data_IF_315244567112
#
_entry.id   IF_315244567112
#
_cell.length_a   1.000
_cell.length_b   1.000
_cell.length_c   1.000
_cell.angle_alpha   90.00
_cell.angle_beta   90.00
_cell.angle_gamma   90.00
#
_symmetry.space_group_name_H-M   'P 1'
#
loop_
_entity.id
_entity.type
_entity.pdbx_description
1 polymer ?
#
# COMPACT_ATOMS: atom_id res chain seq x y z
N UNK A 1 41.71 10.91 13.27
CA UNK A 1 40.45 10.59 12.69
C UNK A 1 39.71 11.76 12.88
N UNK A 2 38.78 12.33 12.20
CA UNK A 2 37.48 13.43 12.81
C UNK A 2 36.52 12.34 13.78
N UNK A 3 35.92 12.93 14.74
CA UNK A 3 34.69 12.78 14.93
C UNK A 3 33.22 12.16 13.65
N UNK A 4 32.85 11.21 13.71
CA UNK A 4 31.61 11.35 12.70
C UNK A 4 30.38 11.79 13.02
N UNK A 5 29.65 12.31 12.34
CA UNK A 5 28.03 12.80 13.31
C UNK A 5 27.01 12.00 12.19
N UNK A 6 26.03 12.06 13.19
CA UNK A 6 24.84 11.49 12.37
C UNK A 6 23.68 12.33 12.83
N UNK A 7 23.18 12.71 11.78
CA UNK A 7 21.59 14.01 12.51
C UNK A 7 20.42 12.74 12.03
N UNK A 8 19.85 12.78 13.42
CA UNK A 8 18.55 11.88 13.72
C UNK A 8 17.34 12.64 13.47
N UNK A 9 16.30 12.55 12.75
CA UNK A 9 14.86 13.02 13.25
C UNK A 9 14.18 12.51 12.53
N UNK A 10 13.47 11.78 13.32
CA UNK A 10 12.46 10.40 13.34
C UNK A 10 11.01 11.21 13.91
N UNK A 11 10.39 10.92 12.66
CA UNK A 11 8.66 10.61 13.38
C UNK A 11 8.76 9.41 14.10
N UNK A 12 8.78 8.20 13.11
CA UNK A 12 8.50 6.79 14.10
C UNK A 12 9.56 6.80 14.64
N UNK A 13 10.03 6.96 16.16
CA UNK A 13 10.94 6.73 17.07
C UNK A 13 11.36 4.74 17.13
N UNK A 14 10.51 3.79 16.73
CA UNK A 14 11.11 2.28 17.10
C UNK A 14 12.40 2.31 16.67
N UNK A 15 13.20 1.58 17.97
CA UNK A 15 14.45 0.94 17.66
C UNK A 15 15.60 1.89 17.24
N UNK A 16 14.97 3.66 17.57
CA UNK A 16 16.10 4.63 17.51
C UNK A 16 17.21 4.86 18.45
N UNK A 17 16.42 4.26 19.31
CA UNK A 17 17.58 4.51 20.98
C UNK A 17 18.79 3.62 21.04
N UNK A 18 18.05 2.77 21.11
CA UNK A 18 19.23 1.31 20.89
C UNK A 18 20.13 1.82 19.53
N UNK A 19 19.79 2.00 18.38
CA UNK A 19 20.44 2.35 17.39
C UNK A 19 21.45 3.95 17.54
N UNK A 20 20.90 4.73 18.56
CA UNK A 20 22.26 6.05 18.85
C UNK A 20 22.72 5.63 19.88
N UNK A 21 22.15 4.59 20.45
CA UNK A 21 23.72 3.84 21.83
C UNK A 21 24.23 3.47 21.11
N UNK A 22 24.41 2.42 20.37
CA UNK A 22 25.37 2.05 19.04
C UNK A 22 26.23 2.77 18.84
N UNK A 23 25.67 3.60 17.98
CA UNK A 23 26.43 5.07 17.34
C UNK A 23 27.30 5.77 18.20
N UNK A 24 26.75 6.04 19.59
CA UNK A 24 27.53 6.71 20.58
C UNK A 24 28.80 6.02 21.19
N UNK A 25 28.14 4.77 21.38
CA UNK A 25 29.60 3.71 21.42
C UNK A 25 30.38 3.46 20.64
N UNK A 26 30.31 3.97 19.78
CA UNK A 26 31.40 3.33 18.53
C UNK A 26 32.28 5.30 18.13
N UNK A 27 32.12 6.21 19.34
CA UNK A 27 32.48 7.46 19.48
C UNK A 27 31.61 8.57 18.13
N UNK A 28 30.60 7.75 17.82
CA UNK A 28 29.79 9.31 17.09
C UNK A 28 29.28 10.22 17.89
N UNK A 29 28.92 11.68 17.20
CA UNK A 29 28.63 12.65 17.76
C UNK A 29 26.88 12.72 16.93
N UNK A 30 25.98 12.37 18.15
CA UNK A 30 24.56 12.80 17.94
C UNK A 30 23.80 13.97 17.64
N UNK A 31 23.37 14.54 16.30
CA UNK A 31 22.98 15.45 16.31
C UNK A 31 21.76 15.14 15.93
N UNK A 32 20.13 16.22 16.57
CA UNK A 32 19.21 15.73 16.83
C UNK A 32 18.25 17.16 16.67
N UNK A 33 17.24 16.71 16.23
CA UNK A 33 15.80 17.38 16.69
C UNK A 33 14.87 17.58 17.38
N UNK A 34 13.96 18.35 17.82
CA UNK A 34 13.00 18.74 18.65
C UNK A 34 12.62 17.38 19.47
N UNK A 35 11.55 16.47 19.01
CA UNK A 35 10.91 15.31 19.72
C UNK A 35 12.15 14.12 20.04
N UNK A 36 12.72 14.11 18.77
CA UNK A 36 13.88 12.62 18.98
C UNK A 36 14.68 13.15 19.76
N UNK A 37 15.64 14.62 20.08
CA UNK A 37 16.39 15.29 20.83
C UNK A 37 16.34 14.73 21.92
N UNK A 38 14.85 15.46 22.43
CA UNK A 38 14.30 15.14 24.04
C UNK A 38 14.21 13.75 24.58
N UNK A 39 13.74 12.65 23.27
CA UNK A 39 13.63 11.44 23.38
C UNK A 39 15.20 10.89 23.89
N UNK A 40 16.10 11.29 22.88
CA UNK A 40 17.53 11.01 23.16
C UNK A 40 18.36 10.68 24.40
N UNK A 41 18.36 12.79 24.53
CA UNK A 41 18.34 12.86 26.00
C UNK A 41 17.79 12.16 27.40
N UNK A 42 16.27 11.90 27.22
CA UNK A 42 15.96 10.99 28.25
C UNK A 42 16.36 9.67 28.20
N UNK A 43 16.79 9.42 27.68
CA UNK A 43 17.71 7.63 27.68
C UNK A 43 19.13 8.07 27.56
N UNK A 44 19.99 9.33 28.45
CA UNK A 44 20.78 9.21 28.79
C UNK A 44 21.82 9.59 27.54
N UNK A 45 21.27 9.47 26.45
CA UNK A 45 22.33 10.08 25.34
C UNK A 45 23.06 11.74 25.19
N UNK A 46 24.33 11.47 25.24
CA UNK A 46 25.08 13.06 24.60
C UNK A 46 24.29 13.45 23.29
N UNK A 47 23.23 14.52 23.32
CA UNK A 47 22.88 14.47 21.60
C UNK A 47 22.74 16.55 21.34
N UNK A 48 23.77 16.48 20.52
CA UNK A 48 24.03 18.00 19.76
C UNK A 48 22.81 18.61 19.15
N UNK A 49 21.78 19.50 19.75
CA UNK A 49 20.77 20.38 19.15
C UNK A 49 20.96 21.03 18.00
N UNK A 50 20.12 20.90 16.86
CA UNK A 50 20.31 21.15 15.72
C UNK A 50 20.63 23.09 15.83
N UNK A 51 19.79 23.41 16.88
CA UNK A 51 20.29 24.87 16.62
C UNK A 51 21.73 25.03 17.39
N UNK A 52 22.48 24.16 18.03
CA UNK A 52 23.83 24.45 17.83
C UNK A 52 24.22 24.22 16.72
N UNK A 53 23.91 23.40 15.98
CA UNK A 53 24.96 23.54 14.88
C UNK A 53 24.54 24.27 13.92
N UNK A 54 23.08 24.76 13.30
CA UNK A 54 22.92 26.20 12.87
C UNK A 54 23.14 27.49 12.94
N UNK A 55 23.24 27.75 14.49
CA UNK A 55 23.52 28.72 15.41
C UNK A 55 22.18 29.53 15.25
N UNK A 56 20.74 29.29 14.89
CA UNK A 56 20.15 29.85 14.35
C UNK A 56 19.03 28.98 15.68
N UNK A 57 17.63 29.58 16.22
CA UNK A 57 16.54 29.31 16.79
C UNK A 57 15.96 29.07 15.70
N UNK A 58 15.01 27.70 15.95
CA UNK A 58 14.33 26.95 15.58
C UNK A 58 12.89 28.22 15.73
N UNK A 59 12.37 27.66 14.26
CA UNK A 59 10.65 29.32 13.93
C UNK A 59 9.89 28.98 13.56
N UNK A 60 9.00 29.94 13.38
CA UNK A 60 7.64 29.36 12.92
C UNK A 60 6.62 28.03 13.68
N UNK A 61 6.97 27.73 14.53
CA UNK A 61 6.41 26.83 15.06
C UNK A 61 7.17 24.88 14.72
N UNK A 62 8.67 25.44 14.84
CA UNK A 62 9.18 24.46 13.65
C UNK A 62 9.05 24.04 12.66
N UNK A 63 8.24 24.78 11.74
CA UNK A 63 8.21 24.59 10.16
C UNK A 63 10.27 25.19 9.36
N UNK A 64 10.60 25.65 10.48
CA UNK A 64 12.15 26.13 10.16
C UNK A 64 13.18 25.82 11.07
N UNK A 65 14.12 24.45 10.54
CA UNK A 65 14.79 24.40 11.74
C UNK A 65 16.36 23.49 11.62
N UNK A 66 15.75 22.95 10.00
CA UNK A 66 17.09 22.06 9.56
C UNK A 66 17.14 22.47 8.20
N UNK A 67 16.38 23.43 7.40
CA UNK A 67 16.86 24.21 6.21
C UNK A 67 17.54 25.25 6.30
N UNK A 68 19.15 24.91 6.08
CA UNK A 68 20.15 26.11 6.99
C UNK A 68 21.50 25.44 6.03
N UNK A 69 22.55 26.33 5.58
CA UNK A 69 23.49 26.15 5.01
C UNK A 69 24.46 25.03 5.87
N UNK A 70 24.78 25.19 6.85
CA UNK A 70 25.46 24.34 7.96
C UNK A 70 24.84 22.98 7.75
N UNK A 71 23.86 22.91 7.69
CA UNK A 71 22.93 21.36 7.93
C UNK A 71 23.07 20.64 6.14
N UNK A 72 22.74 21.09 5.27
CA UNK A 72 23.24 20.79 3.78
C UNK A 72 24.19 21.08 2.69
N UNK A 73 25.00 22.34 3.72
CA UNK A 73 26.29 21.73 3.33
C UNK A 73 27.50 20.76 3.98
N UNK A 74 26.98 20.59 5.44
CA UNK A 74 27.30 19.64 6.09
C UNK A 74 27.34 18.19 5.45
N UNK A 75 26.12 17.78 4.35
CA UNK A 75 25.16 16.86 3.82
C UNK A 75 26.15 16.70 2.35
N UNK A 76 25.98 17.51 1.79
CA UNK A 76 26.19 17.99 0.19
C UNK A 76 27.38 17.90 -0.14
N UNK A 77 28.47 18.48 0.90
CA UNK A 77 29.71 18.55 0.46
C UNK A 77 30.67 17.29 -0.34
N UNK A 78 30.85 17.35 -1.20
CA UNK A 78 31.97 16.00 -1.87
C UNK A 78 33.31 16.06 -1.03
N UNK A 79 33.40 14.96 -0.79
CA UNK A 79 34.55 14.87 0.77
C UNK A 79 36.28 15.06 -0.29
N UNK A 80 36.39 14.64 -1.09
CA UNK A 80 37.70 14.58 -2.12
C UNK A 80 37.58 15.33 -2.80
N UNK A 81 36.89 16.70 -3.02
CA UNK A 81 36.45 17.76 -3.40
C UNK A 81 37.57 19.12 -2.75
N UNK A 82 38.99 19.44 -3.41
CA UNK A 82 39.60 20.06 -2.80
C UNK A 82 38.62 21.62 -2.89
N UNK A 83 38.12 22.10 -3.24
CA UNK A 83 37.22 23.22 -3.30
C UNK A 83 36.24 23.42 -2.14
N UNK A 84 35.21 22.21 -2.28
CA UNK A 84 35.05 22.01 -1.12
C UNK A 84 35.33 21.77 0.37
N UNK A 85 36.79 20.96 0.35
CA UNK A 85 37.18 21.28 1.65
C UNK A 85 37.18 22.92 1.83
N UNK A 86 38.08 23.40 1.45
CA UNK A 86 38.71 24.43 1.39
C UNK A 86 37.25 25.53 2.26
N UNK A 87 35.91 25.31 0.89
CA UNK A 87 34.54 25.84 1.33
C UNK A 87 33.90 25.81 2.80
N UNK A 88 34.21 24.05 3.06
CA UNK A 88 33.83 23.68 4.37
C UNK A 88 34.44 24.84 5.29
N UNK A 89 35.78 24.83 5.67
CA UNK A 89 36.78 25.35 6.36
C UNK A 89 36.15 26.97 6.09
N UNK A 90 36.54 27.59 5.76
CA UNK A 90 36.11 28.81 5.74
C UNK A 90 34.49 29.31 6.06
N UNK A 91 33.58 28.59 5.84
CA UNK A 91 32.60 28.92 6.22
C UNK A 91 31.85 27.94 7.45
N UNK A 92 33.17 27.51 8.17
CA UNK A 92 32.96 26.71 9.58
C UNK A 92 31.44 25.56 9.19
N UNK A 93 31.99 24.80 7.97
CA UNK A 93 30.51 23.75 8.06
C UNK A 93 31.43 22.49 8.22
N UNK A 94 30.81 21.70 8.80
CA UNK A 94 31.17 20.54 9.13
C UNK A 94 30.73 19.24 9.11
N UNK A 95 30.99 18.48 7.87
CA UNK A 95 30.78 17.11 7.82
C UNK A 95 29.43 16.82 8.70
N UNK A 96 28.33 16.07 7.64
CA UNK A 96 27.44 15.21 8.74
C UNK A 96 27.93 13.66 7.87
N UNK A 97 27.96 12.55 8.40
CA UNK A 97 28.42 11.03 7.59
C UNK A 97 26.87 10.60 7.42
N UNK A 98 25.63 10.55 8.36
CA UNK A 98 24.41 9.59 8.38
C UNK A 98 23.59 10.71 8.44
N UNK A 99 22.75 10.70 7.78
CA UNK A 99 21.08 11.14 7.95
C UNK A 99 20.79 9.68 8.57
N UNK A 100 19.20 10.24 9.17
CA UNK A 100 18.71 9.34 10.02
C UNK A 100 17.73 9.75 9.93
N UNK A 101 16.48 9.71 9.53
CA UNK A 101 14.96 10.66 9.08
C UNK A 101 14.21 9.69 8.29
N UNK A 102 12.76 9.10 9.30
CA UNK A 102 11.94 9.03 8.38
C UNK A 102 10.53 10.55 8.32
N UNK A 103 9.80 10.71 7.52
CA UNK A 103 9.13 11.63 7.63
C UNK A 103 7.84 11.55 8.30
N UNK A 104 6.98 12.55 8.25
CA UNK A 104 6.03 12.86 9.07
C UNK A 104 5.00 12.28 8.41
N UNK A 105 3.87 11.44 9.13
CA UNK A 105 2.58 10.59 8.29
C UNK A 105 1.87 10.70 8.09
N UNK A 106 1.87 11.80 7.11
CA UNK A 106 1.01 12.21 6.45
C UNK A 106 -0.20 11.06 5.70
N UNK A 107 0.00 9.80 5.17
CA UNK A 107 -0.36 8.51 4.98
C UNK A 107 -1.55 8.24 6.01
N UNK A 108 -1.11 8.10 7.54
CA UNK A 108 -1.83 8.00 8.23
C UNK A 108 -3.06 9.39 8.40
N UNK A 109 -2.04 9.87 8.46
CA UNK A 109 -3.33 11.36 8.04
C UNK A 109 -4.16 11.60 7.58
N UNK A 110 -4.29 11.43 6.25
CA UNK A 110 -5.29 11.32 5.37
C UNK A 110 -6.25 10.37 5.59
N UNK A 111 -5.97 9.22 6.16
CA UNK A 111 -6.63 8.02 6.33
C UNK A 111 -7.72 8.17 7.82
N UNK A 112 -7.35 9.40 8.67
CA UNK A 112 -8.17 9.82 9.77
C UNK A 112 -9.49 9.87 9.66
N UNK A 113 -10.15 9.52 9.81
CA UNK A 113 -11.87 10.10 9.63
C UNK A 113 -12.14 11.59 10.28
N UNK A 114 -12.54 12.23 9.77
CA UNK A 114 -12.53 13.72 9.88
C UNK A 114 -12.04 14.66 10.02
N UNK A 115 -10.64 14.32 9.86
CA UNK A 115 -9.31 15.02 9.75
C UNK A 115 -9.89 16.48 8.89
N UNK A 116 -9.27 17.57 9.54
CA UNK A 116 -9.59 18.74 8.91
C UNK A 116 -8.30 18.70 7.82
N UNK A 117 -8.55 19.64 6.64
CA UNK A 117 -7.69 20.21 5.72
C UNK A 117 -6.25 21.14 6.43
N UNK A 118 -6.63 21.44 7.33
CA UNK A 118 -5.59 22.30 7.73
C UNK A 118 -4.83 21.48 8.46
N UNK A 119 -4.99 20.28 9.04
CA UNK A 119 -4.11 19.29 9.60
C UNK A 119 -3.81 18.67 8.58
N UNK A 120 -4.15 18.13 7.44
CA UNK A 120 -3.39 17.44 6.47
C UNK A 120 -2.11 18.27 6.26
N UNK A 121 -2.40 19.33 5.82
CA UNK A 121 -1.42 20.64 5.09
C UNK A 121 -0.17 19.99 5.89
N UNK A 122 -0.56 20.65 7.16
CA UNK A 122 0.56 20.77 8.92
C UNK A 122 1.21 19.63 8.59
N UNK A 123 1.02 18.08 7.94
CA UNK A 123 1.11 16.93 8.36
C UNK A 123 2.27 17.11 6.89
N UNK A 124 2.56 18.03 5.75
CA UNK A 124 3.53 17.98 4.83
C UNK A 124 4.76 17.84 5.13
N UNK A 125 5.73 17.02 5.39
CA UNK A 125 7.26 17.62 5.54
C UNK A 125 8.00 18.38 4.35
N UNK A 126 8.75 18.86 5.14
CA UNK A 126 9.96 19.77 3.92
C UNK A 126 11.25 19.50 4.57
N UNK A 127 11.46 19.56 5.62
CA UNK A 127 12.78 19.28 6.36
C UNK A 127 13.26 18.21 6.10
N UNK A 128 12.52 17.28 6.59
CA UNK A 128 12.74 15.72 5.90
C UNK A 128 13.35 15.50 4.67
N UNK A 129 12.30 15.27 3.48
CA UNK A 129 12.70 15.36 2.29
C UNK A 129 14.06 15.99 1.97
N UNK A 130 14.36 17.35 2.42
CA UNK A 130 15.26 17.84 2.08
C UNK A 130 16.43 17.18 2.40
N UNK A 131 16.37 16.85 2.98
CA UNK A 131 17.88 16.14 4.04
C UNK A 131 17.91 15.06 3.44
N UNK A 132 16.98 13.98 3.59
CA UNK A 132 17.28 12.51 2.90
C UNK A 132 17.71 12.40 1.33
N UNK A 133 16.87 13.71 0.67
CA UNK A 133 17.74 13.95 -1.11
C UNK A 133 18.76 14.10 -0.94
N UNK A 134 19.15 15.26 0.08
CA UNK A 134 20.57 15.84 0.06
C UNK A 134 21.47 14.59 -0.09
N UNK A 135 21.55 13.66 1.31
CA UNK A 135 21.87 12.53 1.48
C UNK A 135 22.14 11.84 0.59
N UNK A 136 21.09 11.13 -0.34
CA UNK A 136 20.78 10.08 -0.85
C UNK A 136 21.81 10.86 -2.07
N UNK A 137 21.86 12.01 -3.01
CA UNK A 137 22.64 12.53 -3.48
C UNK A 137 23.78 12.14 -3.56
N UNK A 138 24.33 12.25 -2.25
CA UNK A 138 25.93 12.11 -1.83
C UNK A 138 25.93 10.69 -1.07
N UNK A 139 25.54 9.80 -1.60
CA UNK A 139 25.46 8.54 -0.96
C UNK A 139 27.09 8.21 -1.04
N UNK A 140 28.04 8.35 -1.87
CA UNK A 140 29.22 8.02 -1.95
C UNK A 140 29.75 8.21 -0.50
N UNK A 141 29.22 9.25 0.27
CA UNK A 141 29.69 9.72 1.43
C UNK A 141 29.26 10.09 2.81
N UNK A 142 27.42 9.85 2.34
CA UNK A 142 26.97 9.88 3.12
C UNK A 142 26.07 8.59 3.70
N UNK A 143 25.73 8.19 4.47
CA UNK A 143 24.59 6.97 4.68
C UNK A 143 23.64 7.49 4.66
N UNK A 144 22.47 7.19 4.30
CA UNK A 144 21.03 7.49 4.18
C UNK A 144 19.92 6.37 4.97
N UNK A 145 19.32 6.63 6.09
CA UNK A 145 18.29 5.99 6.49
C UNK A 145 17.02 6.46 6.76
N UNK A 146 16.13 5.67 6.01
CA UNK A 146 14.73 6.13 6.01
C UNK A 146 13.93 5.03 6.88
N UNK A 147 14.28 4.00 6.72
CA UNK A 147 13.72 2.80 7.49
C UNK A 147 14.01 2.40 8.65
N UNK A 148 13.25 1.74 9.68
CA UNK A 148 14.16 1.19 10.92
C UNK A 148 14.40 0.01 11.01
N UNK A 149 14.07 -0.84 9.83
CA UNK A 149 14.59 -2.18 9.56
C UNK A 149 15.72 -2.20 8.95
N UNK A 150 16.65 -1.42 8.81
CA UNK A 150 17.71 -1.23 8.23
C UNK A 150 18.82 -0.99 9.14
N UNK A 151 18.69 -0.74 10.42
CA UNK A 151 19.15 -0.03 11.56
C UNK A 151 20.17 -0.91 12.15
N UNK A 152 19.84 -2.06 12.03
CA UNK A 152 20.44 -3.40 12.63
C UNK A 152 21.70 -3.79 11.15
N UNK A 153 21.72 -4.00 10.31
CA UNK A 153 22.30 -4.10 8.78
C UNK A 153 23.55 -2.79 8.83
N UNK A 154 22.99 -1.70 9.18
CA UNK A 154 24.23 -1.07 8.87
C UNK A 154 25.13 -0.41 10.58
N UNK A 155 24.49 -0.65 11.67
CA UNK A 155 25.23 -1.09 12.50
C UNK A 155 26.35 -2.39 12.46
N UNK A 156 26.12 -3.41 11.70
CA UNK A 156 27.04 -4.47 12.19
C UNK A 156 27.84 -4.57 10.82
N UNK A 157 27.48 -3.55 9.54
CA UNK A 157 28.77 -2.67 8.78
C UNK A 157 29.58 -2.16 9.08
N UNK A 158 29.22 -0.79 10.51
CA UNK A 158 30.16 0.44 10.51
C UNK A 158 30.91 -0.80 12.07
N UNK A 159 29.99 -1.70 12.89
CA UNK A 159 31.25 -1.74 13.96
C UNK A 159 32.59 -2.97 13.05
N UNK A 160 31.73 -4.11 11.97
CA UNK A 160 33.25 -4.81 11.15
C UNK A 160 34.22 -3.98 10.35
N UNK A 161 33.53 -2.47 9.51
CA UNK A 161 34.62 -2.27 8.69
C UNK A 161 34.78 -0.51 9.18
N UNK A 162 33.91 -0.30 10.19
CA UNK A 162 33.57 1.31 10.84
C UNK A 162 32.94 2.18 9.50
N UNK A 163 32.37 1.30 8.43
CA UNK A 163 31.47 2.70 7.64
C UNK A 163 30.33 1.81 6.98
N UNK A 164 29.75 1.77 6.49
CA UNK A 164 28.53 1.53 5.68
C UNK A 164 29.50 1.10 4.36
N UNK A 165 29.46 0.17 3.80
CA UNK A 165 29.38 0.10 2.46
C UNK A 165 28.93 0.56 1.12
N UNK A 166 30.00 0.67 0.06
CA UNK A 166 29.04 1.91 -1.10
C UNK A 166 27.98 1.01 -1.24
N UNK A 167 27.98 0.21 -1.74
CA UNK A 167 26.62 -0.72 -2.10
C UNK A 167 25.62 -1.20 -1.47
N UNK A 168 25.95 -1.14 0.64
CA UNK A 168 24.35 -0.61 0.93
C UNK A 168 24.39 1.23 1.08
N UNK A 169 25.36 2.14 0.87
CA UNK A 169 24.98 3.15 0.86
C UNK A 169 23.89 3.74 -0.67
N UNK A 170 24.27 2.89 -1.54
CA UNK A 170 23.41 3.04 -3.06
C UNK A 170 22.62 2.03 -2.93
N UNK A 171 22.00 0.89 -2.04
CA UNK A 171 20.71 1.01 -1.81
C UNK A 171 19.54 1.61 -0.84
N UNK A 172 20.25 2.07 -0.26
CA UNK A 172 19.75 3.51 1.10
C UNK A 172 19.45 4.29 0.72
N UNK A 173 20.26 5.20 -0.54
CA UNK A 173 19.83 6.09 -1.64
C UNK A 173 18.68 5.62 -2.18
N UNK A 174 18.91 4.83 -3.07
CA UNK A 174 17.58 4.22 -4.00
C UNK A 174 15.86 4.27 -3.12
N UNK A 175 16.21 3.75 -2.11
CA UNK A 175 15.04 3.25 -0.73
C UNK A 175 14.51 4.78 -0.68
N UNK A 176 15.19 6.14 -0.56
CA UNK A 176 15.14 7.65 -0.39
C UNK A 176 13.86 7.82 -1.38
N UNK A 177 14.79 7.69 -2.99
CA UNK A 177 14.24 8.04 -3.82
C UNK A 177 12.81 7.28 -4.05
N UNK A 178 12.62 6.47 -4.19
CA UNK A 178 11.33 5.36 -3.32
C UNK A 178 10.67 5.91 -2.29
N UNK A 179 10.59 6.52 -1.37
CA UNK A 179 10.50 6.95 -0.06
C UNK A 179 9.68 8.37 -0.78
N UNK A 180 10.53 9.02 -1.09
CA UNK A 180 9.99 10.43 -1.77
C UNK A 180 9.23 10.69 -2.89
N UNK A 181 9.41 9.75 -3.83
CA UNK A 181 8.18 9.52 -4.99
C UNK A 181 6.41 8.97 -4.02
N UNK A 182 6.92 7.62 -3.61
CA UNK A 182 5.62 7.50 -3.04
C UNK A 182 5.05 8.79 -2.31
N UNK A 183 5.48 9.21 -1.06
CA UNK A 183 5.30 10.47 -0.25
C UNK A 183 4.62 11.73 -1.00
N UNK A 184 5.14 12.12 -1.69
CA UNK A 184 4.94 13.29 -2.86
C UNK A 184 3.39 12.68 -3.97
N UNK A 185 3.43 11.28 -4.53
CA UNK A 185 2.48 11.01 -4.97
C UNK A 185 1.25 10.68 -4.09
N UNK A 186 1.19 10.63 -2.90
CA UNK A 186 0.11 10.70 -1.80
C UNK A 186 -0.36 12.16 -1.85
N UNK A 187 0.46 12.88 -1.71
CA UNK A 187 0.53 14.20 -1.27
C UNK A 187 -0.31 14.68 -2.69
N UNK A 188 0.01 14.71 -4.18
CA UNK A 188 -0.26 14.80 -5.66
C UNK A 188 -2.14 14.48 -5.42
N UNK A 189 -2.03 13.11 -5.16
CA UNK A 189 -3.35 12.31 -5.10
C UNK A 189 -4.61 13.51 -4.59
N UNK A 190 -4.06 13.23 -3.04
CA UNK A 190 -5.01 14.18 -2.03
C UNK A 190 -5.56 15.55 -3.09
N UNK A 191 -4.40 16.57 -3.25
CA UNK A 191 -4.46 17.76 -3.81
C UNK A 191 -5.80 17.34 -5.46
N UNK A 192 -5.36 16.15 -6.07
CA UNK A 192 -6.03 15.89 -6.93
C UNK A 192 -7.44 15.73 -6.93
N UNK A 193 -7.69 14.76 -5.99
CA UNK A 193 -9.29 14.40 -4.94
C UNK A 193 -9.95 15.68 -4.91
N UNK A 194 -9.20 16.08 -4.18
CA UNK A 194 -9.70 17.32 -3.41
C UNK A 194 -10.43 18.60 -4.70
N UNK A 195 -9.56 18.73 -5.52
CA UNK A 195 -10.01 19.87 -6.25
C UNK A 195 -10.69 18.91 -7.80
N UNK A 196 -10.94 18.07 -7.77
CA UNK A 196 -11.89 17.29 -8.83
C UNK A 196 -10.97 17.07 -10.16
N UNK A 197 -9.59 17.15 -9.74
CA UNK A 197 -9.03 16.71 -11.09
C UNK A 197 -8.81 15.35 -11.90
N UNK A 198 -9.59 15.08 -12.81
CA UNK A 198 -9.94 13.66 -13.18
C UNK A 198 -8.94 13.41 -14.00
N UNK A 199 -8.53 14.48 -15.31
CA UNK A 199 -7.34 13.90 -16.08
C UNK A 199 -6.37 14.92 -16.33
N UNK A 200 -5.26 14.74 -15.01
CA UNK A 200 -3.72 15.22 -14.95
C UNK A 200 -2.75 15.33 -16.21
N UNK A 201 -2.32 15.94 -16.41
CA UNK A 201 -1.20 16.26 -17.67
C UNK A 201 -0.06 15.34 -16.99
N UNK A 202 0.08 14.60 -16.10
CA UNK A 202 1.22 13.69 -16.01
C UNK A 202 0.49 12.83 -14.22
N UNK A 203 0.70 11.68 -14.81
CA UNK A 203 -0.14 10.99 -13.53
C UNK A 203 0.38 10.06 -13.02
N UNK A 204 0.48 9.94 -11.52
CA UNK A 204 1.24 9.47 -10.67
C UNK A 204 0.34 8.10 -9.79
N UNK A 205 1.00 7.50 -9.65
CA UNK A 205 -0.21 6.18 -9.06
C UNK A 205 0.81 5.79 -8.70
N UNK A 206 0.66 5.27 -6.78
CA UNK A 206 1.63 4.87 -6.20
C UNK A 206 0.66 3.78 -4.99
N UNK A 207 1.36 2.56 -4.61
CA UNK A 207 1.24 1.54 -4.24
C UNK A 207 2.01 0.97 -3.31
N UNK A 208 1.51 0.46 -2.37
CA UNK A 208 2.41 -0.60 -1.40
C UNK A 208 2.27 -1.98 -1.40
N UNK A 209 3.04 -2.82 -1.25
CA UNK A 209 3.74 -3.92 -1.51
C UNK A 209 3.00 -4.85 -0.32
N UNK A 210 1.79 -5.32 -0.88
CA UNK A 210 0.87 -6.46 0.50
C UNK A 210 1.82 -7.62 0.38
N UNK A 211 2.06 -8.51 -0.70
CA UNK A 211 2.70 -9.67 -0.84
C UNK A 211 3.25 -9.97 -2.14
N UNK A 212 4.51 -11.11 -1.85
CA UNK A 212 5.24 -11.57 -2.77
C UNK A 212 4.14 -13.16 -3.33
N UNK A 213 4.09 -13.39 -4.53
CA UNK A 213 3.55 -14.37 -4.98
C UNK A 213 4.38 -15.32 -5.30
N UNK A 214 3.72 -16.37 -5.27
CA UNK A 214 4.91 -17.64 -5.46
C UNK A 214 5.26 -17.72 -7.30
N UNK A 215 4.54 -17.15 -8.10
CA UNK A 215 4.78 -17.36 -9.53
C UNK A 215 3.55 -15.76 -9.83
N UNK A 216 3.59 -15.57 -11.21
CA UNK A 216 2.49 -14.97 -11.83
C UNK A 216 1.57 -16.27 -12.30
N UNK A 217 0.77 -15.74 -13.59
CA UNK A 217 0.08 -16.34 -14.21
C UNK A 217 0.58 -17.76 -14.87
N UNK A 218 2.25 -17.54 -15.21
CA UNK A 218 2.56 -19.05 -15.40
C UNK A 218 3.73 -18.98 -14.43
N UNK A 219 4.17 -20.33 -14.17
CA UNK A 219 4.97 -20.76 -13.35
C UNK A 219 6.41 -20.47 -12.98
N UNK A 220 6.90 -19.46 -14.33
CA UNK A 220 8.09 -18.98 -14.82
C UNK A 220 8.72 -17.67 -14.45
N UNK A 221 7.25 -16.84 -14.41
CA UNK A 221 7.07 -15.61 -14.27
C UNK A 221 7.01 -15.07 -12.73
N UNK A 222 7.78 -14.26 -11.98
CA UNK A 222 7.66 -13.26 -10.67
C UNK A 222 6.16 -12.46 -10.91
N UNK A 223 6.05 -12.23 -9.09
CA UNK A 223 4.72 -11.35 -9.52
C UNK A 223 5.07 -11.26 -7.94
N UNK A 224 4.23 -9.98 -7.65
CA UNK A 224 4.24 -9.28 -6.22
C UNK A 224 2.48 -8.68 -6.45
N UNK A 225 1.87 -8.77 -5.09
CA UNK A 225 0.61 -8.41 -5.51
C UNK A 225 1.23 -6.87 -4.60
N UNK A 226 0.17 -5.80 -5.06
CA UNK A 226 0.67 -4.57 -4.16
C UNK A 226 -1.07 -4.08 -4.15
N UNK A 227 -1.20 -2.96 -3.07
CA UNK A 227 -2.73 -2.37 -2.74
C UNK A 227 -2.70 -0.72 -2.76
N UNK A 228 -3.34 -0.19 -2.57
CA UNK A 228 -3.56 1.20 -3.15
C UNK A 228 -3.95 1.60 -1.37
N UNK A 229 -3.63 2.78 -1.29
CA UNK A 229 -3.74 3.46 0.33
C UNK A 229 -5.04 4.48 -0.02
N UNK A 230 -5.87 3.26 0.39
CA UNK A 230 -7.21 4.25 0.74
C UNK A 230 -8.07 3.02 1.25
N UNK A 231 -9.33 3.82 1.78
CA UNK A 231 -10.23 2.31 2.01
C UNK A 231 -10.60 1.28 0.96
N UNK A 232 -10.38 0.16 2.02
CA UNK A 232 -10.03 -1.11 1.03
C UNK A 232 -11.44 -2.11 1.28
N UNK A 233 -12.47 -1.30 2.18
CA UNK A 233 -13.92 -1.85 2.82
C UNK A 233 -14.62 -2.56 1.66
N UNK A 234 -14.91 -3.79 1.30
CA UNK A 234 -15.73 -3.94 0.10
C UNK A 234 -14.68 -4.56 -1.08
N UNK A 235 -13.57 -4.45 -0.52
CA UNK A 235 -12.70 -5.08 -2.09
C UNK A 235 -11.64 -6.31 -1.46
N UNK A 236 -11.32 -6.95 -1.95
CA UNK A 236 -10.54 -7.90 -2.03
C UNK A 236 -8.88 -7.32 -1.29
N UNK A 237 -8.71 -6.24 -1.18
CA UNK A 237 -7.57 -5.81 -0.62
C UNK A 237 -7.47 -5.52 0.97
N UNK A 238 -8.80 -5.13 1.19
CA UNK A 238 -9.48 -5.49 2.73
C UNK A 238 -10.01 -6.62 2.65
N UNK A 239 -9.63 -8.01 2.28
CA UNK A 239 -10.00 -9.19 2.70
C UNK A 239 -8.53 -9.60 3.97
N UNK A 240 -9.42 -10.68 4.91
CA UNK A 240 -8.89 -11.24 5.70
C UNK A 240 -9.30 -13.04 5.28
N UNK A 241 -8.31 -13.56 5.30
CA UNK A 241 -8.03 -14.58 5.25
C UNK A 241 -8.19 -15.10 6.41
N UNK A 242 -9.17 -15.75 6.66
CA UNK A 242 -9.76 -17.18 7.36
C UNK A 242 -9.20 -18.45 7.63
N UNK A 243 -8.67 -19.05 6.77
CA UNK A 243 -8.02 -20.30 6.49
C UNK A 243 -7.62 -20.55 4.94
N UNK A 244 -6.63 -21.72 4.39
CA UNK A 244 -6.44 -22.04 3.82
C UNK A 244 -5.10 -21.92 3.27
N UNK A 245 -4.12 -22.02 2.27
CA UNK A 245 -2.81 -21.68 1.48
C UNK A 245 -3.10 -20.18 1.06
N UNK A 246 -1.25 -19.32 1.60
CA UNK A 246 -1.59 -17.85 0.79
C UNK A 246 -2.52 -17.82 -0.58
N UNK A 247 -2.81 -17.16 -1.08
CA UNK A 247 -3.60 -16.43 -2.67
C UNK A 247 -2.18 -16.97 -3.69
N UNK A 248 -2.70 -17.33 -5.04
CA UNK A 248 -1.75 -17.32 -6.21
C UNK A 248 -2.08 -16.17 -6.95
N UNK A 249 -1.89 -15.55 -7.76
CA UNK A 249 -1.71 -15.01 -8.67
C UNK A 249 -3.25 -14.73 -9.56
N UNK A 250 -3.30 -15.62 -9.56
CA UNK A 250 -4.87 -16.48 -10.82
C UNK A 250 -5.79 -16.50 -9.30
N UNK A 251 -5.51 -16.88 -8.39
CA UNK A 251 -6.86 -16.57 -7.14
C UNK A 251 -7.05 -15.25 -7.08
N UNK A 252 -6.52 -14.12 -7.07
CA UNK A 252 -6.58 -13.01 -7.08
C UNK A 252 -7.24 -12.04 -8.01
N UNK A 253 -6.77 -12.48 -9.42
CA UNK A 253 -7.52 -12.47 -10.58
C UNK A 253 -8.90 -12.81 -10.61
N UNK A 254 -9.27 -14.26 -9.97
CA UNK A 254 -10.43 -14.82 -10.29
C UNK A 254 -11.18 -14.29 -9.65
N UNK A 255 -10.68 -14.12 -8.06
CA UNK A 255 -11.88 -13.54 -7.21
C UNK A 255 -12.50 -11.98 -6.95
N UNK A 256 -11.42 -11.34 -7.71
CA UNK A 256 -11.48 -9.89 -8.38
C UNK A 256 -12.68 -10.08 -8.92
N UNK A 257 -12.73 -10.77 -10.43
CA UNK A 257 -13.93 -10.78 -11.27
C UNK A 257 -15.28 -11.09 -10.79
N UNK A 258 -14.82 -12.36 -9.78
CA UNK A 258 -16.16 -12.69 -9.12
C UNK A 258 -16.88 -11.64 -8.12
N UNK A 259 -16.30 -10.92 -7.29
CA UNK A 259 -15.94 -9.98 -6.67
C UNK A 259 -16.84 -8.82 -7.56
N UNK A 260 -16.05 -8.11 -8.72
CA UNK A 260 -17.17 -6.93 -9.85
C UNK A 260 -18.14 -7.88 -10.49
N UNK A 261 -18.21 -9.04 -10.84
CA UNK A 261 -19.86 -9.28 -10.86
C UNK A 261 -21.22 -9.57 -9.78
N UNK A 262 -20.69 -10.05 -8.57
CA UNK A 262 -21.23 -10.47 -7.65
C UNK A 262 -22.01 -8.40 -7.35
N UNK A 263 -21.05 -7.39 -7.32
CA UNK A 263 -21.41 -6.62 -7.01
C UNK A 263 -22.91 -5.60 -7.64
N UNK A 264 -22.83 -6.70 -8.80
CA UNK A 264 -24.20 -6.34 -9.40
C UNK A 264 -25.55 -6.70 -8.88
N UNK A 265 -25.84 -7.51 -7.94
CA UNK A 265 -26.98 -8.14 -7.29
C UNK A 265 -27.06 -7.52 -6.07
N UNK A 266 -28.32 -7.54 -5.83
CA UNK A 266 -28.41 -6.89 -4.36
C UNK A 266 -29.47 -8.38 -3.22
N UNK A 267 -29.89 -9.38 -4.42
CA UNK A 267 -30.52 -10.16 -3.50
C UNK A 267 -29.36 -11.32 -3.24
N UNK A 268 -29.78 -12.25 -2.57
CA UNK A 268 -28.81 -13.52 -2.12
C UNK A 268 -28.24 -13.84 -3.24
N UNK A 269 -27.25 -14.02 -3.82
CA UNK A 269 -26.85 -14.46 -4.89
C UNK A 269 -25.27 -15.09 -4.41
N UNK A 270 -24.57 -15.73 -5.40
CA UNK A 270 -23.75 -17.00 -5.41
C UNK A 270 -23.07 -16.40 -6.88
N UNK A 271 -21.95 -15.90 -7.05
CA UNK A 271 -21.08 -15.70 -8.24
C UNK A 271 -19.81 -16.98 -8.22
N UNK A 272 -20.19 -17.96 -9.45
CA UNK A 272 -19.06 -19.22 -9.60
C UNK A 272 -18.05 -18.34 -10.75
N UNK A 273 -16.82 -18.53 -10.60
CA UNK A 273 -16.13 -17.67 -11.48
C UNK A 273 -15.03 -18.85 -11.91
N UNK A 274 -14.22 -18.76 -12.75
CA UNK A 274 -13.02 -19.70 -13.41
C UNK A 274 -12.41 -18.60 -14.23
N UNK A 275 -11.02 -18.67 -14.37
CA UNK A 275 -10.65 -17.83 -15.39
C UNK A 275 -10.99 -16.41 -15.43
N UNK A 276 -10.92 -15.48 -14.32
CA UNK A 276 -11.67 -14.44 -14.39
C UNK A 276 -12.93 -14.41 -14.89
N UNK A 277 -13.20 -15.29 -15.33
CA UNK A 277 -15.28 -14.89 -15.98
C UNK A 277 -16.16 -16.00 -15.07
N UNK A 278 -17.31 -15.70 -14.84
CA UNK A 278 -18.40 -16.19 -14.15
C UNK A 278 -18.75 -17.58 -15.44
N UNK A 279 -18.63 -18.65 -14.52
CA UNK A 279 -19.12 -19.70 -15.12
C UNK A 279 -20.56 -20.39 -14.63
N UNK A 280 -20.78 -19.61 -13.42
CA UNK A 280 -22.56 -19.75 -12.64
C UNK A 280 -22.78 -18.98 -12.21
N UNK A 281 -23.74 -18.06 -12.34
CA UNK A 281 -24.62 -17.03 -11.55
C UNK A 281 -25.52 -17.33 -10.76
N UNK A 282 -26.10 -17.04 -9.76
CA UNK A 282 -27.39 -17.76 -9.41
C UNK A 282 -27.91 -16.72 -8.35
N UNK A 283 -29.17 -16.41 -8.29
CA UNK A 283 -30.08 -15.56 -7.07
C UNK A 283 -30.69 -16.04 -6.45
N UNK A 284 -31.65 -16.50 -5.53
CA UNK A 284 -32.23 -17.38 -4.63
C UNK A 284 -32.66 -16.34 -3.02
N UNK A 285 -33.48 -16.89 -2.67
CA UNK A 285 -34.26 -16.48 -1.17
C UNK A 285 -32.83 -16.94 -0.12
N UNK A 286 -32.65 -17.58 0.16
CA UNK A 286 -31.41 -18.47 0.24
C UNK A 286 -30.16 -18.82 -0.31
N UNK A 287 -29.04 -18.04 0.42
CA UNK A 287 -27.73 -18.68 -0.29
C UNK A 287 -27.33 -20.55 -1.01
N UNK A 288 -27.90 -21.21 -0.09
CA UNK A 288 -28.09 -22.60 -0.74
C UNK A 288 -28.54 -22.60 -1.96
N UNK A 289 -29.67 -22.68 -2.24
CA UNK A 289 -30.46 -22.19 -3.53
C UNK A 289 -29.57 -21.59 -4.59
N UNK A 290 -29.36 -20.47 -4.35
CA UNK A 290 -28.53 -19.49 -4.90
C UNK A 290 -27.33 -20.09 -5.49
N UNK A 291 -26.43 -20.96 -4.65
CA UNK A 291 -25.68 -22.00 -5.06
C UNK A 291 -25.78 -23.55 -6.09
N UNK A 292 -26.87 -23.88 -5.41
CA UNK A 292 -27.44 -24.92 -6.50
C UNK A 292 -28.03 -24.01 -8.06
N UNK A 293 -27.94 -22.73 -8.02
CA UNK A 293 -28.61 -22.39 -8.94
C UNK A 293 -27.30 -22.03 -10.21
N UNK A 294 -26.42 -21.75 -9.20
CA UNK A 294 -25.25 -21.26 -9.78
C UNK A 294 -24.04 -22.46 -10.27
N UNK A 295 -24.39 -24.06 -9.50
CA UNK A 295 -23.62 -25.12 -10.52
C UNK A 295 -24.32 -25.32 -10.91
N UNK A 296 -25.85 -25.87 -11.14
CA UNK A 296 -26.59 -26.56 -11.91
C UNK A 296 -26.28 -25.38 -13.41
N UNK A 297 -25.97 -24.30 -13.46
CA UNK A 297 -25.30 -23.72 -14.70
C UNK A 297 -23.86 -24.13 -15.60
N UNK A 298 -23.35 -24.74 -14.83
CA UNK A 298 -22.10 -25.22 -15.43
C UNK A 298 -21.06 -25.92 -13.94
N UNK A 299 -21.64 -27.71 -14.13
CA UNK A 299 -21.09 -28.12 -12.84
C UNK A 299 -19.59 -28.82 -13.17
N UNK A 300 -19.07 -28.41 -14.51
CA UNK A 300 -18.05 -29.03 -15.17
C UNK A 300 -16.89 -28.21 -14.65
N UNK A 301 -17.40 -26.88 -14.86
CA UNK A 301 -16.33 -25.44 -15.25
C UNK A 301 -16.22 -24.95 -13.61
N UNK A 302 -17.17 -25.08 -12.54
CA UNK A 302 -17.20 -24.82 -11.17
C UNK A 302 -15.99 -25.93 -10.31
N UNK A 303 -15.78 -26.31 -10.82
CA UNK A 303 -14.43 -27.57 -9.99
C UNK A 303 -13.36 -26.95 -10.34
N UNK A 304 -12.79 -26.30 -9.00
CA UNK A 304 -11.49 -25.70 -8.93
C UNK A 304 -11.92 -24.30 -9.27
N UNK A 305 -12.89 -23.91 -9.15
CA UNK A 305 -13.33 -22.47 -9.37
C UNK A 305 -12.89 -21.69 -7.79
N UNK A 306 -13.94 -20.20 -8.31
CA UNK A 306 -13.78 -19.44 -7.05
C UNK A 306 -15.34 -18.91 -6.87
N UNK A 307 -15.87 -18.32 -5.95
CA UNK A 307 -16.94 -18.46 -5.10
C UNK A 307 -17.13 -17.31 -4.56
N UNK A 308 -17.63 -16.23 -4.95
CA UNK A 308 -18.28 -15.34 -4.33
C UNK A 308 -19.68 -14.76 -4.08
N UNK A 309 -20.24 -14.42 -2.57
CA UNK A 309 -21.31 -14.76 -2.06
C UNK A 309 -21.02 -13.54 -1.24
N UNK A 310 -22.71 -12.89 -1.42
CA UNK A 310 -23.10 -11.25 -1.05
C UNK A 310 -23.62 -11.49 0.29
N UNK A 311 -23.99 -12.45 1.05
CA UNK A 311 -24.18 -12.88 2.31
C UNK A 311 -23.44 -13.33 3.44
N UNK A 312 -23.79 -13.62 4.58
CA UNK A 312 -23.21 -14.98 5.40
C UNK A 312 -23.11 -16.42 4.91
N UNK A 313 -22.10 -16.90 5.06
CA UNK A 313 -22.43 -18.63 4.41
C UNK A 313 -22.67 -19.24 5.87
N UNK A 314 -24.18 -19.91 5.79
CA UNK A 314 -24.42 -20.88 6.68
C UNK A 314 -23.77 -22.00 6.89
N UNK A 315 -24.69 -22.49 7.48
CA UNK A 315 -24.08 -24.32 7.58
C UNK A 315 -24.80 -24.75 6.55
N UNK A 316 -26.06 -24.35 6.12
CA UNK A 316 -26.55 -25.13 4.95
C UNK A 316 -26.18 -24.71 3.51
N UNK A 317 -25.68 -23.69 3.24
CA UNK A 317 -24.60 -23.19 2.33
C UNK A 317 -23.14 -24.08 2.65
N UNK A 318 -22.48 -24.04 3.66
CA UNK A 318 -21.40 -25.14 4.02
C UNK A 318 -21.37 -26.53 3.43
N UNK A 319 -22.66 -26.73 3.55
CA UNK A 319 -22.81 -27.86 3.51
C UNK A 319 -22.94 -28.90 1.83
N UNK A 320 -23.43 -28.09 1.41
CA UNK A 320 -24.14 -28.24 -0.38
C UNK A 320 -22.65 -27.76 -0.98
N UNK A 321 -22.00 -26.76 -0.74
CA UNK A 321 -20.77 -26.08 -1.15
C UNK A 321 -19.32 -27.54 -1.17
N UNK A 322 -19.35 -28.35 0.50
CA UNK A 322 -18.55 -29.12 0.73
C UNK A 322 -17.84 -30.28 -0.10
N UNK A 323 -19.18 -30.55 -0.94
CA UNK A 323 -18.80 -31.76 -1.63
C UNK A 323 -17.89 -31.27 -2.83
N UNK A 324 -17.91 -30.10 -3.34
CA UNK A 324 -17.37 -29.20 -4.65
C UNK A 324 -15.97 -29.09 -4.29
N UNK A 325 -15.00 -29.66 -4.85
CA UNK A 325 -13.55 -28.95 -5.33
C UNK A 325 -13.43 -27.35 -5.58
N UNK A 326 -13.27 -26.74 -4.03
CA UNK A 326 -13.18 -25.24 -4.82
C UNK A 326 -11.97 -24.68 -4.18
N UNK A 327 -11.07 -23.42 -4.76
CA UNK A 327 -9.75 -23.14 -4.85
C UNK A 327 -10.32 -21.51 -3.24
N UNK A 328 -11.33 -21.08 -3.77
CA UNK A 328 -11.58 -19.82 -3.02
C UNK A 328 -13.01 -19.69 -2.71
N UNK A 329 -13.34 -19.09 -1.45
CA UNK A 329 -15.10 -18.63 -0.50
C UNK A 329 -14.66 -17.48 -0.34
N UNK A 330 -15.45 -16.36 -0.77
CA UNK A 330 -15.27 -15.22 -0.02
C UNK A 330 -16.95 -14.83 -0.04
N UNK A 331 -16.75 -13.89 1.07
CA UNK A 331 -17.95 -14.07 1.61
C UNK A 331 -18.04 -12.59 3.03
N UNK A 332 -18.86 -11.97 3.11
CA UNK A 332 -19.16 -11.15 4.14
C UNK A 332 -18.19 -11.45 5.44
N UNK A 333 -19.29 -12.58 6.14
CA UNK A 333 -18.70 -13.32 7.21
C UNK A 333 -19.24 -15.10 6.78
N UNK A 334 -18.87 -15.36 7.74
CA UNK A 334 -19.00 -17.32 8.09
C UNK A 334 -19.38 -17.48 9.17
N UNK A 335 -20.48 -18.58 9.37
CA UNK A 335 -20.56 -18.81 10.84
C UNK A 335 -19.72 -19.71 11.43
N UNK A 336 -20.46 -20.37 12.63
CA UNK A 336 -18.77 -21.61 13.33
C UNK A 336 -19.37 -22.92 12.56
N UNK A 337 -20.36 -23.15 12.29
CA UNK A 337 -20.94 -24.23 12.12
C UNK A 337 -20.74 -24.21 10.55
N UNK A 338 -20.26 -23.41 9.62
CA UNK A 338 -19.98 -23.25 8.18
C UNK A 338 -18.04 -23.43 8.11
N UNK A 339 -17.76 -22.70 9.21
CA UNK A 339 -16.61 -22.76 9.39
C UNK A 339 -15.94 -23.83 9.51
N UNK A 340 -16.61 -24.88 10.53
CA UNK A 340 -15.96 -26.49 10.87
C UNK A 340 -16.21 -27.30 10.11
N UNK A 341 -17.39 -27.07 8.82
CA UNK A 341 -17.39 -27.78 8.16
C UNK A 341 -16.25 -27.46 6.36
N UNK A 342 -16.19 -26.33 6.05
CA UNK A 342 -15.46 -26.13 5.28
C UNK A 342 -13.61 -26.15 5.55
N UNK A 343 -13.30 -25.93 6.78
CA UNK A 343 -12.15 -26.12 7.19
C UNK A 343 -11.41 -27.57 7.55
N UNK A 344 -12.26 -28.22 6.77
CA UNK A 344 -11.52 -29.79 7.20
C UNK A 344 -10.89 -29.93 5.50
N UNK A 345 -11.25 -28.99 4.55
CA UNK A 345 -10.64 -28.70 3.18
C UNK A 345 -9.46 -27.86 3.69
N UNK A 346 -8.22 -28.55 3.86
CA UNK A 346 -6.73 -27.70 4.15
C UNK A 346 -6.31 -26.85 3.33
N UNK A 347 -6.80 -26.78 1.93
CA UNK A 347 -5.98 -25.73 0.85
C UNK A 347 -7.06 -25.15 0.68
N UNK A 348 -8.69 -25.02 1.00
CA UNK A 348 -9.47 -23.99 0.37
C UNK A 348 -9.03 -22.67 1.37
N UNK A 349 -9.51 -21.45 0.75
CA UNK A 349 -9.13 -20.44 0.99
C UNK A 349 -10.30 -19.86 1.39
N UNK A 350 -10.77 -19.68 2.55
CA UNK A 350 -11.76 -18.49 2.94
C UNK A 350 -11.26 -17.39 3.36
N UNK A 351 -11.92 -16.46 2.11
CA UNK A 351 -11.67 -14.58 2.77
C UNK A 351 -13.30 -14.19 3.21
N UNK A 352 -12.75 -13.11 3.99
CA UNK A 352 -14.11 -12.90 4.46
C UNK A 352 -13.59 -10.91 4.05
N UNK A 353 -14.76 -10.28 3.37
CA UNK A 353 -14.55 -9.14 2.62
C UNK A 353 -15.68 -8.45 3.30
N UNK A 354 -15.55 -7.58 4.61
CA UNK A 354 -16.81 -6.73 5.16
C UNK A 354 -17.28 -5.95 4.11
N UNK A 355 -18.44 -5.77 4.35
CA UNK A 355 -19.29 -4.68 3.06
C UNK A 355 -19.03 -5.25 1.80
N UNK A 356 -18.91 -6.30 1.21
CA UNK A 356 -18.86 -6.88 0.17
C UNK A 356 -19.80 -6.89 -0.81
N UNK A 357 -20.59 -5.78 -0.85
CA UNK A 357 -21.85 -5.38 -1.85
C UNK A 357 -21.60 -3.88 -1.69
N UNK A 358 -20.05 -2.80 -1.30
CA UNK A 358 -20.35 -1.79 -0.96
C UNK A 358 -19.54 -1.24 -2.78
N UNK A 359 -19.78 -0.91 -3.12
CA UNK A 359 -19.74 -0.31 -4.68
C UNK A 359 -18.61 0.78 -4.57
N UNK A 360 -17.21 0.60 -4.98
CA UNK A 360 -16.56 2.45 -5.24
C UNK A 360 -16.66 2.48 -6.76
N UNK A 361 -17.81 3.51 -6.88
CA UNK A 361 -17.50 4.26 -8.43
C UNK A 361 -16.25 5.46 -8.78
N UNK A 362 -15.71 5.93 -7.40
CA UNK A 362 -14.86 6.64 -7.21
C UNK A 362 -13.69 6.36 -7.65
N UNK A 363 -13.12 5.18 -7.84
CA UNK A 363 -11.44 4.23 -8.17
C UNK A 363 -11.98 4.50 -9.57
N UNK A 364 -10.90 4.82 -10.64
CA UNK A 364 -11.09 4.39 -12.06
C UNK A 364 -10.45 3.36 -12.24
N UNK A 365 -11.23 2.50 -13.29
CA UNK A 365 -10.18 1.33 -13.71
C UNK A 365 -9.05 1.74 -14.70
N UNK A 366 -7.68 0.88 -14.53
CA UNK A 366 -7.11 1.03 -15.02
C UNK A 366 -6.59 -0.17 -15.91
N UNK A 367 -6.04 0.21 -17.21
CA UNK A 367 -5.46 -0.96 -18.08
C UNK A 367 -4.38 -1.17 -18.32
N UNK A 368 -3.31 -1.57 -18.41
CA UNK A 368 -2.31 -1.68 -19.49
C UNK A 368 -2.21 -1.83 -21.01
N UNK A 369 -1.59 -1.18 -21.63
CA UNK A 369 -0.86 -1.85 -22.94
C UNK A 369 0.42 -1.29 -23.50
N UNK A 370 1.00 -1.94 -24.55
CA UNK A 370 2.24 -1.95 -24.77
C UNK A 370 2.48 -0.74 -24.66
N UNK A 371 3.27 0.04 -24.05
CA UNK A 371 4.06 1.57 -23.71
C UNK A 371 3.00 2.38 -23.00
N UNK A 372 2.02 2.17 -22.49
CA UNK A 372 1.02 2.65 -22.22
C UNK A 372 0.10 2.67 -21.03
N UNK A 373 -0.82 3.39 -20.63
CA UNK A 373 -1.79 2.52 -19.93
C UNK A 373 -3.05 3.64 -20.26
N UNK A 374 -4.59 2.89 -20.14
CA UNK A 374 -5.72 3.59 -20.36
C UNK A 374 -6.32 3.66 -18.97
N UNK A 375 -6.93 4.84 -18.74
CA UNK A 375 -7.60 5.09 -17.73
C UNK A 375 -9.27 5.45 -18.12
N UNK A 376 -10.47 4.59 -17.44
CA UNK A 376 -11.62 5.16 -17.79
C UNK A 376 -12.38 5.23 -16.29
N UNK A 377 -13.48 5.74 -15.94
CA UNK A 377 -14.42 5.91 -14.89
C UNK A 377 -15.34 4.10 -15.13
N UNK A 378 -15.34 3.88 -13.78
CA UNK A 378 -15.98 2.44 -13.31
C UNK A 378 -17.36 2.70 -14.32
N UNK A 379 -17.88 1.45 -15.03
CA UNK A 379 -19.19 1.34 -15.37
C UNK A 379 -20.38 1.21 -14.29
N UNK A 380 -20.97 2.26 -14.26
CA UNK A 380 -22.21 2.43 -13.22
C UNK A 380 -23.68 2.36 -13.50
N UNK A 381 -23.70 2.14 -14.88
CA UNK A 381 -25.16 2.01 -15.03
C UNK A 381 -25.39 0.53 -16.08
N UNK A 382 -26.39 -0.22 -15.72
CA UNK A 382 -26.89 -1.47 -16.36
C UNK A 382 -27.43 -0.98 -17.81
N UNK A 383 -28.18 0.59 -17.67
CA UNK A 383 -29.40 0.90 -18.64
C UNK A 383 -29.34 2.01 -19.19
N UNK A 384 -28.93 2.65 -20.18
CA UNK A 384 -28.80 3.97 -20.33
C UNK A 384 -30.29 4.04 -20.94
N UNK A 385 -31.26 4.68 -20.13
CA UNK A 385 -32.63 5.24 -20.45
C UNK A 385 -33.77 4.05 -21.10
N UNK A 386 -34.85 3.91 -21.93
CA UNK A 386 -35.25 3.12 -21.99
C UNK A 386 -35.08 2.22 -22.78
N UNK A 387 -35.77 0.66 -22.38
CA UNK A 387 -35.45 -0.38 -23.53
C UNK A 387 -36.34 0.02 -25.17
N UNK A 388 -35.53 -0.43 -25.71
CA UNK A 388 -36.39 -0.22 -27.34
C UNK A 388 -36.14 -1.67 -27.77
N UNK A 389 -37.24 -2.07 -27.97
CA UNK A 389 -37.58 -3.53 -28.75
C UNK A 389 -37.09 -3.49 -30.49
N UNK A 390 -36.10 -3.63 -30.82
CA UNK A 390 -35.69 -3.85 -31.80
C UNK A 390 -36.38 -5.14 -33.05
N UNK A 391 -36.81 -5.85 -32.77
CA UNK A 391 -37.29 -7.44 -32.55
C UNK A 391 -38.56 -7.27 -32.85
N UNK A 392 -39.59 -8.09 -34.09
CA UNK A 392 -40.73 -8.25 -34.01
C UNK A 392 -41.67 -8.57 -33.16
N UNK A 393 -40.94 -9.63 -32.16
CA UNK A 393 -41.28 -10.16 -31.14
C UNK A 393 -40.94 -9.12 -30.00
N UNK A 394 -41.98 -9.18 -28.86
CA UNK A 394 -41.35 -8.33 -27.96
C UNK A 394 -41.43 -9.77 -26.76
N UNK A 395 -40.12 -9.44 -25.80
CA UNK A 395 -40.36 -10.40 -24.80
C UNK A 395 -41.28 -10.59 -23.95
N UNK A 396 -41.87 -11.56 -23.05
CA UNK A 396 -42.62 -11.68 -22.12
C UNK A 396 -41.60 -11.31 -21.38
N UNK A 397 -42.91 -10.94 -19.97
CA UNK A 397 -42.12 -10.26 -18.79
C UNK A 397 -41.13 -11.08 -17.73
N UNK A 398 -41.43 -12.56 -18.08
CA UNK A 398 -40.01 -13.57 -17.66
C UNK A 398 -38.68 -13.54 -18.47
N UNK A 399 -38.95 -13.19 -19.89
CA UNK A 399 -37.26 -13.42 -20.44
C UNK A 399 -37.07 -12.22 -20.56
N UNK A 400 -37.85 -11.07 -19.97
CA UNK A 400 -36.74 -9.64 -19.56
C UNK A 400 -36.02 -9.82 -18.89
N UNK A 401 -36.99 -10.59 -17.71
CA UNK A 401 -35.99 -10.67 -16.16
C UNK A 401 -34.69 -11.10 -16.29
N UNK A 402 -35.01 -12.44 -16.91
CA UNK A 402 -33.65 -13.43 -17.30
C UNK A 402 -32.80 -12.67 -18.71
N UNK A 403 -33.10 -11.79 -19.15
CA UNK A 403 -32.12 -10.93 -20.37
C UNK A 403 -31.57 -9.49 -19.36
N UNK A 404 -32.14 -9.13 -18.04
CA UNK A 404 -31.32 -8.16 -17.55
C UNK A 404 -30.76 -9.02 -16.58
N UNK A 405 -30.71 -10.06 -16.17
CA UNK A 405 -29.89 -10.82 -15.16
C UNK A 405 -28.90 -11.33 -15.99
N UNK A 406 -29.06 -11.58 -17.16
CA UNK A 406 -28.06 -12.05 -18.05
C UNK A 406 -27.35 -11.06 -18.82
N UNK A 407 -27.73 -9.76 -18.37
CA UNK A 407 -26.81 -8.28 -18.92
C UNK A 407 -26.22 -7.88 -17.25
N UNK A 408 -26.40 -8.58 -16.42
CA UNK A 408 -25.90 -7.95 -15.28
C UNK A 408 -24.45 -8.50 -15.19
N UNK A 409 -24.62 -9.58 -15.16
CA UNK A 409 -23.34 -10.88 -15.81
C UNK A 409 -22.69 -10.67 -16.12
N UNK A 410 -22.69 -10.32 -17.57
CA UNK A 410 -22.05 -9.61 -18.34
C UNK A 410 -21.13 -8.33 -18.27
N UNK A 411 -21.65 -7.48 -17.83
CA UNK A 411 -21.34 -6.48 -17.61
C UNK A 411 -19.71 -5.88 -16.92
#
# INVERSE_FOLDING_TARGET
MRTKRALISVFDKSGIVDFAKSLNSMGWEIISTGGTSKKLKEEGLQVKDISDLTQFPECFDGRVKTLHPNVEGGILAIRDNEKHKQQMTELGIEPIDMVVCNLYPFKETILKAGVSHEEIIENIDIGGPTMIRAAAKNYPFVTVITDPKDYTKVIEEIQAHGDTSLETKELLAAKVFIHTAHYDALIANYFSKRLNIQSPKTLTLTFEKKQDLRYGENPHQSATFYTQIQETEGTLTGAVQLHGKELSYNNIGDTNGALETLKEFEEPTVVAAKHANPCGVGSAATLAEAFKKAYEADPVSIFGGIIAVNREVDKATAEVMSPIFLEVIVAPSFSEEALTILTKKKNLRLLQVSNISKRDYTSPKAKTVLGGLLIQDMDQQLLDGELKYVTNRRPSEKELEDLLFAWKVVK
#
